data_IF_014720360011
#
_entry.id   IF_014720360011
#
_cell.length_a   1.000
_cell.length_b   1.000
_cell.length_c   1.000
_cell.angle_alpha   90.00
_cell.angle_beta   90.00
_cell.angle_gamma   90.00
#
_symmetry.space_group_name_H-M   'P 1'
#
loop_
_entity.id
_entity.type
_entity.pdbx_description
1 polymer ?
#
# COMPACT_ATOMS: atom_id res chain seq x y z
N UNK A 1 -15.29 -15.09 17.02
CA UNK A 1 -14.03 -15.69 15.87
C UNK A 1 -13.49 -16.58 15.98
N UNK A 2 -13.24 -17.37 15.48
CA UNK A 2 -12.31 -18.26 15.68
C UNK A 2 -11.45 -18.08 15.36
N UNK A 3 -10.17 -19.09 16.27
CA UNK A 3 -8.43 -18.60 15.92
C UNK A 3 -8.01 -18.89 14.22
N UNK A 4 -9.11 -19.48 13.66
CA UNK A 4 -8.85 -19.82 12.36
C UNK A 4 -8.86 -18.68 11.34
N UNK A 5 -9.97 -18.00 11.58
CA UNK A 5 -10.55 -16.72 10.92
C UNK A 5 -9.35 -15.94 11.32
N UNK A 6 -8.83 -15.36 12.41
CA UNK A 6 -7.44 -14.88 12.58
C UNK A 6 -5.98 -15.34 11.62
N UNK A 7 -6.16 -16.39 11.65
CA UNK A 7 -4.60 -17.05 11.15
C UNK A 7 -4.90 -16.58 9.65
N UNK A 8 -6.13 -16.83 8.42
CA UNK A 8 -6.58 -16.73 7.73
C UNK A 8 -6.26 -15.35 7.26
N UNK A 9 -6.94 -14.53 8.31
CA UNK A 9 -6.95 -12.35 8.15
C UNK A 9 -5.63 -12.23 8.07
N UNK A 10 -4.53 -13.03 8.84
CA UNK A 10 -3.38 -12.39 9.05
C UNK A 10 -2.53 -12.82 7.63
N UNK A 11 -2.67 -13.99 7.20
CA UNK A 11 -2.19 -14.18 5.78
C UNK A 11 -2.74 -13.46 4.70
N UNK A 12 -4.52 -12.93 4.46
CA UNK A 12 -4.30 -12.31 3.75
C UNK A 12 -4.09 -10.59 3.63
N UNK A 13 -3.73 -10.47 5.23
CA UNK A 13 -3.14 -8.75 5.32
C UNK A 13 -1.70 -8.92 4.61
N UNK A 14 -1.17 -9.96 5.07
CA UNK A 14 0.40 -10.21 4.08
C UNK A 14 0.54 -10.02 2.71
N UNK A 15 -0.72 -10.94 2.53
CA UNK A 15 -1.14 -10.65 0.67
C UNK A 15 -0.88 -9.17 0.38
N UNK A 16 -2.15 -9.03 0.92
CA UNK A 16 -2.62 -7.01 0.88
C UNK A 16 -1.24 -6.43 0.79
N UNK A 17 -0.25 -6.59 1.74
CA UNK A 17 1.04 -5.49 2.00
C UNK A 17 2.16 -5.74 0.86
N UNK A 18 1.78 -7.45 0.16
CA UNK A 18 3.20 -7.46 -1.10
C UNK A 18 2.49 -6.55 -2.28
N UNK A 19 0.83 -7.18 -2.36
CA UNK A 19 0.24 -6.29 -3.27
C UNK A 19 0.28 -4.57 -3.47
N UNK A 20 0.18 -4.27 -2.36
CA UNK A 20 0.09 -2.49 -1.93
C UNK A 20 1.48 -2.24 -2.85
N UNK A 21 2.60 -3.01 -1.98
CA UNK A 21 4.59 -2.77 -2.62
C UNK A 21 4.50 -2.93 -3.87
N UNK A 22 4.04 -3.43 -4.64
CA UNK A 22 3.74 -3.56 -5.87
C UNK A 22 3.18 -2.44 -6.88
N UNK A 23 1.60 -2.59 -6.11
CA UNK A 23 1.19 -0.91 -6.93
C UNK A 23 2.08 0.32 -6.54
N UNK A 24 2.93 0.68 -5.32
CA UNK A 24 3.59 1.48 -5.71
C UNK A 24 4.74 1.66 -6.28
N UNK A 25 4.92 0.53 -6.39
CA UNK A 25 6.21 0.12 -7.54
C UNK A 25 5.61 0.60 -9.11
N UNK A 26 4.58 0.27 -9.82
CA UNK A 26 3.80 0.26 -11.01
C UNK A 26 3.71 2.14 -10.62
N UNK A 27 2.90 2.39 -10.09
CA UNK A 27 2.47 4.04 -10.03
C UNK A 27 3.33 4.62 -9.78
N UNK A 28 4.58 4.37 -9.25
CA UNK A 28 6.26 4.98 -9.00
C UNK A 28 6.94 5.45 -10.43
N UNK A 29 6.70 4.03 -11.35
CA UNK A 29 7.14 3.83 -12.76
C UNK A 29 6.20 4.68 -13.85
N UNK A 30 5.27 4.40 -13.69
CA UNK A 30 3.59 5.31 -14.34
C UNK A 30 3.98 6.46 -14.37
N UNK A 31 4.25 7.90 -13.17
CA UNK A 31 4.37 8.42 -13.27
C UNK A 31 5.89 9.04 -13.59
N UNK A 32 7.02 8.14 -13.35
CA UNK A 32 8.04 8.69 -14.50
C UNK A 32 8.37 8.77 -15.77
N UNK A 33 7.38 7.64 -16.09
CA UNK A 33 7.59 7.76 -17.77
C UNK A 33 6.25 8.64 -17.96
N UNK A 34 5.28 9.06 -17.37
CA UNK A 34 4.44 10.26 -17.89
C UNK A 34 5.43 11.51 -17.70
N UNK A 35 6.44 11.55 -16.77
CA UNK A 35 7.51 12.95 -16.39
C UNK A 35 8.33 13.31 -17.97
N UNK A 36 8.87 11.94 -18.41
CA UNK A 36 9.59 11.85 -19.48
C UNK A 36 9.21 12.09 -20.75
N UNK A 37 7.71 11.59 -20.88
CA UNK A 37 7.38 12.03 -21.89
C UNK A 37 6.88 13.32 -22.35
N UNK A 38 6.27 14.00 -21.43
CA UNK A 38 5.54 15.08 -21.62
C UNK A 38 6.39 16.42 -22.11
N UNK A 39 6.11 17.41 -23.04
CA UNK A 39 6.21 18.27 -23.26
C UNK A 39 6.03 19.09 -22.54
N UNK A 40 4.96 19.27 -22.12
CA UNK A 40 4.32 20.35 -20.64
C UNK A 40 4.76 20.57 -19.72
N UNK A 41 5.77 21.98 -19.47
CA UNK A 41 6.15 22.19 -17.93
C UNK A 41 5.24 21.49 -16.65
N UNK A 42 3.56 22.26 -17.03
CA UNK A 42 2.59 22.46 -16.20
C UNK A 42 2.25 20.67 -16.01
N UNK A 43 2.13 20.22 -17.08
CA UNK A 43 2.05 18.52 -16.71
C UNK A 43 2.98 18.21 -15.92
N UNK A 44 4.39 18.27 -16.08
CA UNK A 44 5.34 17.31 -16.03
C UNK A 44 5.42 18.53 -14.12
N UNK A 45 4.94 19.13 -13.57
CA UNK A 45 4.91 19.80 -12.18
C UNK A 45 3.63 18.95 -11.64
N UNK A 46 2.68 18.79 -12.04
CA UNK A 46 1.45 17.94 -11.41
C UNK A 46 1.58 16.60 -11.18
N UNK A 47 2.42 16.00 -13.14
CA UNK A 47 2.62 14.63 -12.56
C UNK A 47 3.94 14.00 -11.28
N UNK A 48 5.29 15.38 -11.13
CA UNK A 48 5.93 15.34 -9.72
C UNK A 48 4.87 14.97 -8.78
N UNK A 49 4.27 16.09 -8.60
CA UNK A 49 3.02 16.11 -7.05
C UNK A 49 2.60 14.65 -7.14
N UNK A 50 1.62 13.90 -8.42
CA UNK A 50 0.87 13.09 -8.39
C UNK A 50 1.84 11.95 -7.57
N UNK A 51 3.45 11.11 -8.35
CA UNK A 51 3.79 10.47 -7.84
C UNK A 51 4.47 10.72 -6.67
N UNK A 52 4.89 11.85 -5.78
CA UNK A 52 4.96 12.20 -4.44
C UNK A 52 3.63 11.55 -3.38
N UNK A 53 2.19 12.48 -3.93
CA UNK A 53 1.26 11.85 -3.10
C UNK A 53 0.55 10.54 -3.11
N UNK A 54 1.02 10.19 -4.07
CA UNK A 54 1.01 8.84 -4.17
C UNK A 54 1.78 7.64 -3.80
N UNK A 55 2.66 7.71 -3.83
CA UNK A 55 3.87 7.72 -2.94
C UNK A 55 3.66 7.60 -1.50
N UNK A 56 3.21 8.29 -1.28
CA UNK A 56 2.94 8.54 0.42
C UNK A 56 1.49 7.92 0.45
N UNK A 57 0.75 7.69 -0.10
CA UNK A 57 -0.91 7.16 0.28
C UNK A 57 -0.49 5.92 0.03
N UNK A 58 0.30 4.97 -0.50
CA UNK A 58 0.68 3.51 -0.15
C UNK A 58 1.13 3.37 0.87
N UNK A 59 2.25 4.72 1.22
CA UNK A 59 3.40 4.20 2.47
C UNK A 59 2.20 4.54 3.81
N UNK A 60 0.97 5.22 3.65
CA UNK A 60 -0.13 5.13 4.75
C UNK A 60 -1.18 3.53 4.80
N UNK A 61 -0.69 3.57 3.93
CA UNK A 61 -1.94 2.14 3.67
C UNK A 61 -0.63 1.10 4.03
N UNK A 62 0.41 0.62 3.56
CA UNK A 62 1.38 -0.39 4.42
C UNK A 62 1.15 0.01 5.51
N UNK A 63 1.41 1.17 6.70
CA UNK A 63 1.21 1.38 7.62
C UNK A 63 -0.11 0.83 8.29
N UNK A 64 -1.11 1.14 7.92
CA UNK A 64 -2.79 0.87 8.23
C UNK A 64 -2.57 -0.93 8.31
N UNK A 65 -2.26 -1.49 7.13
CA UNK A 65 -2.17 -3.05 6.85
C UNK A 65 -1.55 -3.92 8.10
N UNK A 66 0.25 -3.12 8.59
CA UNK A 66 0.74 -3.76 9.75
C UNK A 66 0.37 -3.38 11.19
N UNK A 67 -0.78 -1.65 10.93
CA UNK A 67 -1.80 -1.98 12.48
C UNK A 67 -2.74 -2.95 12.94
N UNK A 68 -3.38 -3.38 11.46
CA UNK A 68 -4.19 -4.89 11.08
C UNK A 68 -3.91 -5.56 11.58
N UNK A 69 -2.69 -6.02 10.98
CA UNK A 69 -1.80 -7.34 11.37
C UNK A 69 -1.48 -6.87 13.12
N UNK A 70 -1.03 -6.24 13.35
CA UNK A 70 -0.84 -6.33 14.55
C UNK A 70 -2.15 -6.61 15.72
N UNK A 71 -3.14 -5.93 15.34
CA UNK A 71 -4.15 -6.09 15.91
C UNK A 71 -4.99 -7.86 16.05
N UNK A 72 -4.80 -7.91 14.50
CA UNK A 72 -5.54 -9.61 14.39
C UNK A 72 -4.79 -10.68 15.11
N UNK A 73 -3.45 -10.28 15.51
CA UNK A 73 -2.46 -11.37 16.48
C UNK A 73 -3.14 -11.07 18.02
N UNK A 74 -3.33 -9.55 18.32
CA UNK A 74 -3.47 -9.61 19.50
C UNK A 74 -5.07 -10.32 19.75
N UNK A 75 -5.80 -10.06 18.68
CA UNK A 75 -7.42 -11.07 18.58
C UNK A 75 -6.98 -12.19 18.72
N UNK A 76 -5.98 -12.76 17.95
CA UNK A 76 -5.96 -13.98 18.10
C UNK A 76 -5.36 -14.61 19.29
N UNK A 77 -4.55 -14.14 20.02
CA UNK A 77 -3.92 -14.41 21.48
C UNK A 77 -5.03 -14.43 22.17
N UNK A 78 -6.37 -13.52 22.37
CA UNK A 78 -7.80 -13.61 23.48
C UNK A 78 -8.49 -14.70 23.06
N UNK A 79 -8.32 -14.90 21.82
CA UNK A 79 -9.30 -15.97 21.15
C UNK A 79 -9.22 -17.46 21.76
N UNK A 80 -10.58 -18.09 22.87
CA UNK A 80 -10.56 -18.90 22.96
C UNK A 80 -10.06 -20.27 22.18
#
# INVERSE_FOLDING_TARGET
>A
MSKEYYKKKIIDLRASITKEKEAKKKDNEYYTRMIKNTSSPLSKASYKKYKIDKAASHDRRVEELKRQIESAKESLKRSK
#
